data_IF_946246388445
#
_entry.id   IF_946246388445
#
_cell.length_a   1.000
_cell.length_b   1.000
_cell.length_c   1.000
_cell.angle_alpha   90.00
_cell.angle_beta   90.00
_cell.angle_gamma   90.00
#
_symmetry.space_group_name_H-M   'P 1'
#
loop_
_entity.id
_entity.type
_entity.pdbx_description
1 polymer ?
#
# COMPACT_ATOMS: atom_id res chain seq x y z
N UNK A 1 31.34 -17.15 12.27
CA UNK A 1 30.23 -17.82 11.75
C UNK A 1 29.47 -17.85 12.20
N UNK A 2 28.64 -18.58 13.32
CA UNK A 2 27.56 -18.48 13.77
C UNK A 2 27.26 -17.24 14.46
N UNK A 3 27.23 -16.25 14.62
CA UNK A 3 26.69 -15.00 14.59
C UNK A 3 26.11 -14.21 13.77
N UNK A 4 26.67 -14.44 12.23
CA UNK A 4 25.86 -13.94 11.36
C UNK A 4 24.95 -15.07 10.74
N UNK A 5 24.78 -16.41 10.98
CA UNK A 5 24.17 -17.47 10.89
C UNK A 5 22.37 -17.30 11.65
N UNK A 6 22.98 -16.65 12.90
CA UNK A 6 21.55 -16.60 14.26
C UNK A 6 21.10 -15.22 13.57
N UNK A 7 21.84 -13.90 12.58
CA UNK A 7 21.67 -12.85 12.53
C UNK A 7 20.59 -13.16 11.14
N UNK A 8 20.43 -13.99 10.60
CA UNK A 8 19.73 -14.36 8.90
C UNK A 8 18.65 -15.51 9.71
N UNK A 9 18.64 -16.10 10.74
CA UNK A 9 17.87 -16.96 11.15
C UNK A 9 16.66 -15.31 11.82
N UNK A 10 17.03 -14.73 12.33
CA UNK A 10 16.11 -13.56 12.93
C UNK A 10 15.68 -12.55 12.13
N UNK A 11 16.54 -12.14 10.92
CA UNK A 11 15.60 -11.80 9.57
C UNK A 11 14.59 -12.66 9.09
N UNK A 12 14.66 -13.88 8.85
CA UNK A 12 14.13 -14.91 7.83
C UNK A 12 12.90 -15.27 9.33
N UNK A 13 13.19 -15.31 10.50
CA UNK A 13 11.89 -14.97 11.05
C UNK A 13 11.39 -13.91 11.48
N UNK A 14 11.83 -13.04 11.44
CA UNK A 14 10.97 -11.66 11.50
C UNK A 14 10.21 -11.52 10.04
N UNK A 15 10.81 -11.88 9.15
CA UNK A 15 10.10 -11.71 7.75
C UNK A 15 8.87 -12.62 7.47
N UNK A 16 9.01 -13.44 7.92
CA UNK A 16 8.10 -15.08 8.19
C UNK A 16 6.73 -14.69 9.25
N UNK A 17 7.47 -13.71 10.16
CA UNK A 17 6.33 -13.06 11.45
C UNK A 17 5.54 -11.64 10.26
N UNK A 18 6.30 -11.08 9.68
CA UNK A 18 5.64 -9.96 9.10
C UNK A 18 4.56 -10.71 7.91
N UNK A 19 5.34 -11.15 7.20
CA UNK A 19 4.20 -12.50 6.19
C UNK A 19 3.01 -12.92 6.90
N UNK A 20 2.94 -13.44 8.44
CA UNK A 20 2.12 -14.50 8.77
C UNK A 20 1.02 -13.05 9.51
N UNK A 21 1.77 -11.90 9.75
CA UNK A 21 0.47 -10.80 10.05
C UNK A 21 0.37 -10.28 8.98
N UNK A 22 0.47 -10.21 7.26
CA UNK A 22 -0.33 -9.80 6.34
C UNK A 22 -1.33 -10.97 5.81
N UNK A 23 -0.94 -11.96 6.34
CA UNK A 23 -2.05 -12.81 6.48
C UNK A 23 -3.30 -13.16 7.40
N UNK A 24 -2.82 -12.97 8.43
CA UNK A 24 -3.71 -12.90 8.96
C UNK A 24 -4.57 -11.48 8.85
N UNK A 25 -4.17 -10.56 8.19
CA UNK A 25 -5.22 -9.05 8.14
C UNK A 25 -5.55 -9.90 6.82
N UNK A 26 -5.20 -10.03 6.10
CA UNK A 26 -6.19 -10.89 4.90
C UNK A 26 -6.94 -11.74 5.22
N UNK A 27 -6.96 -12.31 6.16
CA UNK A 27 -8.00 -13.11 6.58
C UNK A 27 -9.48 -12.79 7.48
N UNK A 28 -9.14 -11.43 8.10
CA UNK A 28 -9.94 -10.35 8.68
C UNK A 28 -11.03 -9.83 7.97
N UNK A 29 -9.35 -9.27 6.45
CA UNK A 29 -10.90 -8.48 6.07
C UNK A 29 -11.22 -9.59 5.14
N UNK A 30 -11.36 -10.57 4.93
CA UNK A 30 -12.36 -11.81 4.61
C UNK A 30 -13.56 -11.98 5.60
N UNK A 31 -13.20 -11.92 6.47
CA UNK A 31 -14.48 -12.36 7.31
C UNK A 31 -15.02 -11.21 7.23
N UNK A 32 -14.43 -10.04 7.34
CA UNK A 32 -15.26 -9.02 7.35
C UNK A 32 -16.15 -8.41 6.24
N UNK A 33 -15.83 -8.97 5.22
CA UNK A 33 -16.64 -9.17 3.64
C UNK A 33 -18.11 -10.27 4.35
N UNK A 34 -17.40 -11.46 4.11
CA UNK A 34 -18.98 -11.97 4.98
C UNK A 34 -19.75 -11.67 5.52
N UNK A 35 -19.21 -10.96 6.69
CA UNK A 35 -20.24 -10.27 7.76
C UNK A 35 -21.02 -8.87 6.55
N UNK A 36 -20.53 -8.42 5.94
CA UNK A 36 -20.93 -7.22 5.55
C UNK A 36 -22.08 -7.91 4.15
N UNK A 37 -21.61 -9.04 3.76
CA UNK A 37 -22.22 -9.55 2.84
C UNK A 37 -23.97 -10.47 3.52
N UNK A 38 -23.81 -11.08 4.70
CA UNK A 38 -24.95 -11.23 5.49
C UNK A 38 -25.22 -10.42 5.86
N UNK A 39 -24.82 -9.46 6.55
CA UNK A 39 -26.12 -8.10 6.86
C UNK A 39 -26.67 -7.30 5.35
N UNK A 40 -26.06 -7.02 4.64
CA UNK A 40 -26.66 -7.27 3.12
C UNK A 40 -28.22 -7.80 3.11
N UNK A 41 -27.82 -9.22 3.08
CA UNK A 41 -29.22 -10.16 2.67
C UNK A 41 -30.15 -10.09 3.87
N UNK A 42 -29.91 -10.15 5.03
CA UNK A 42 -30.39 -9.63 6.17
C UNK A 42 -31.26 -8.42 5.99
N UNK A 43 -30.51 -7.05 5.53
CA UNK A 43 -31.66 -5.91 5.10
C UNK A 43 -32.37 -6.25 3.70
N UNK A 44 -32.32 -6.77 2.79
CA UNK A 44 -32.61 -7.56 1.96
C UNK A 44 -33.91 -8.18 2.11
N UNK A 45 -33.97 -9.17 3.32
CA UNK A 45 -34.95 -10.02 3.83
C UNK A 45 -35.62 -9.14 4.77
N UNK A 46 -35.47 -8.29 5.54
CA UNK A 46 -35.99 -6.92 6.14
C UNK A 46 -36.69 -6.29 5.04
N UNK A 47 -36.46 -6.28 3.99
CA UNK A 47 -37.28 -5.29 2.63
C UNK A 47 -38.66 -6.25 2.30
N UNK A 48 -37.80 -7.42 1.97
CA UNK A 48 -38.57 -8.66 1.40
C UNK A 48 -40.17 -8.67 2.49
N UNK A 49 -39.87 -8.59 3.56
CA UNK A 49 -40.80 -8.80 4.36
C UNK A 49 -41.63 -7.21 4.63
N UNK A 50 -41.15 -6.57 4.68
CA UNK A 50 -42.03 -5.22 4.95
C UNK A 50 -43.06 -4.94 3.34
N UNK A 51 -42.13 -5.34 2.35
CA UNK A 51 -43.25 -5.56 0.65
C UNK A 51 -44.12 -6.33 1.04
N UNK A 52 -44.23 -7.52 1.56
CA UNK A 52 -45.32 -8.31 1.82
C UNK A 52 -46.39 -7.94 2.65
N UNK A 53 -45.93 -7.57 4.07
CA UNK A 53 -46.95 -6.60 4.99
C UNK A 53 -47.35 -5.46 4.25
N UNK A 54 -46.77 -4.44 3.58
CA UNK A 54 -47.27 -3.50 2.50
C UNK A 54 -48.94 -4.05 1.60
N UNK A 55 -48.06 -5.30 1.28
CA UNK A 55 -49.34 -6.19 0.08
C UNK A 55 -50.79 -6.50 1.37
N UNK A 56 -50.38 -6.62 2.55
CA UNK A 56 -51.41 -7.22 3.14
C UNK A 56 -51.75 -6.06 4.13
N UNK A 57 -51.62 -4.48 4.04
CA UNK A 57 -51.87 -3.69 4.59
C UNK A 57 -53.06 -2.99 3.25
N UNK A 58 -52.77 -3.39 1.90
CA UNK A 58 -53.86 -2.97 0.84
C UNK A 58 -54.53 -3.64 1.10
N UNK A 59 -54.52 -5.30 0.60
CA UNK A 59 -55.79 -5.80 1.16
C UNK A 59 -56.47 -5.54 2.16
N UNK A 60 -56.23 -4.72 3.03
CA UNK A 60 -56.79 -4.83 4.58
C UNK A 60 -57.83 -3.18 3.81
N UNK A 61 -56.88 -2.13 3.15
CA UNK A 61 -57.24 -0.92 2.61
C UNK A 61 -58.56 -1.17 1.80
N UNK A 62 -58.55 -2.24 0.51
CA UNK A 62 -59.05 -2.91 -0.41
C UNK A 62 -60.70 -3.41 0.36
N UNK A 63 -60.43 -3.74 1.49
CA UNK A 63 -61.99 -4.89 2.11
C UNK A 63 -61.82 -3.92 3.23
N UNK A 64 -61.73 -2.90 3.63
CA UNK A 64 -62.00 -1.47 4.22
C UNK A 64 -63.07 -0.85 3.73
N UNK A 65 -62.86 -0.54 2.00
CA UNK A 65 -63.07 0.26 1.31
C UNK A 65 -64.22 0.10 0.59
N UNK A 66 -64.48 -1.58 0.34
CA UNK A 66 -66.02 -2.13 0.02
C UNK A 66 -66.89 -2.52 0.92
N UNK A 67 -66.19 -2.18 2.32
CA UNK A 67 -67.00 -2.16 3.36
C UNK A 67 -67.80 -1.18 3.96
N UNK A 68 -66.88 0.42 3.38
CA UNK A 68 -67.58 1.48 3.03
C UNK A 68 -68.37 1.22 1.97
N UNK A 69 -68.09 1.20 1.09
CA UNK A 69 -69.22 1.09 0.00
C UNK A 69 -70.45 0.65 -0.02
N UNK A 70 -70.10 -0.97 0.96
CA UNK A 70 -71.25 -1.57 1.03
C UNK A 70 -72.51 -0.85 1.93
N UNK A 71 -71.39 -0.03 3.38
CA UNK A 71 -72.11 0.84 4.35
C UNK A 71 -72.71 2.56 3.47
N UNK A 72 -72.27 3.00 2.55
CA UNK A 72 -72.17 4.26 1.95
C UNK A 72 -74.26 3.93 1.88
N UNK A 73 -75.18 2.95 2.10
CA UNK A 73 -76.49 3.50 2.33
C UNK A 73 -77.31 3.48 2.90
N UNK A 74 -76.21 3.73 4.42
CA UNK A 74 -76.96 4.14 5.33
C UNK A 74 -77.01 5.43 6.21
N UNK A 75 -75.60 6.11 5.90
CA UNK A 75 -75.72 7.39 6.89
C UNK A 75 -74.56 8.71 5.69
N UNK A 76 -74.86 9.37 6.41
CA UNK A 76 -74.19 10.91 5.65
C UNK A 76 -73.03 11.09 6.53
N UNK A 77 -73.17 10.59 7.68
CA UNK A 77 -71.70 10.48 8.67
C UNK A 77 -70.97 9.84 8.51
N UNK A 78 -70.60 8.89 7.47
CA UNK A 78 -69.30 7.89 7.30
C UNK A 78 -68.43 9.04 6.23
N UNK A 79 -69.18 9.86 5.40
CA UNK A 79 -67.82 10.37 4.41
C UNK A 79 -66.77 11.37 5.27
N UNK A 80 -67.45 11.26 6.65
CA UNK A 80 -66.21 12.35 7.37
C UNK A 80 -65.10 11.43 8.03
N UNK A 81 -65.71 10.08 8.54
CA UNK A 81 -64.95 8.97 8.42
C UNK A 81 -63.73 8.64 6.85
N UNK A 82 -64.46 8.48 6.13
CA UNK A 82 -64.14 8.17 4.94
C UNK A 82 -62.74 8.91 4.59
N UNK A 83 -63.23 10.56 4.60
CA UNK A 83 -62.21 11.66 4.48
C UNK A 83 -61.16 11.53 5.27
N UNK A 84 -61.31 11.17 6.81
CA UNK A 84 -60.31 11.37 7.73
C UNK A 84 -58.86 9.75 7.24
N UNK A 85 -59.77 8.55 6.78
CA UNK A 85 -59.23 7.46 6.59
C UNK A 85 -58.21 7.85 5.52
N UNK A 86 -58.93 8.45 4.20
CA UNK A 86 -58.11 8.51 2.92
C UNK A 86 -57.08 9.22 3.35
N UNK A 87 -57.27 10.49 4.24
CA UNK A 87 -56.00 11.86 4.83
C UNK A 87 -54.72 10.93 5.34
N UNK A 88 -55.08 9.58 6.28
CA UNK A 88 -54.24 8.81 6.75
C UNK A 88 -53.86 7.82 5.83
N UNK A 89 -54.35 7.23 5.00
CA UNK A 89 -53.37 6.47 3.77
C UNK A 89 -52.63 7.38 3.17
N UNK A 90 -53.28 8.83 2.73
CA UNK A 90 -52.56 9.16 1.74
C UNK A 90 -51.23 9.45 2.57
N UNK A 91 -51.05 10.06 3.94
CA UNK A 91 -49.68 9.73 4.68
C UNK A 91 -48.84 9.09 5.00
N UNK A 92 -49.80 7.98 5.17
CA UNK A 92 -48.88 6.59 5.08
C UNK A 92 -48.18 5.86 4.15
N UNK A 93 -48.78 6.31 2.40
CA UNK A 93 -48.68 6.66 1.32
C UNK A 93 -46.98 7.00 1.42
N UNK A 94 -47.42 8.39 1.30
CA UNK A 94 -45.78 9.63 1.61
C UNK A 94 -45.00 9.15 2.60
N UNK A 95 -45.55 8.44 3.54
CA UNK A 95 -44.61 8.28 4.66
C UNK A 95 -43.16 6.56 3.80
N UNK A 96 -44.27 5.71 3.14
CA UNK A 96 -43.84 5.10 2.91
C UNK A 96 -43.15 4.87 1.43
N UNK A 97 -43.21 5.99 0.93
CA UNK A 97 -42.26 6.82 0.12
C UNK A 97 -41.05 7.02 0.39
N UNK A 98 -41.28 7.71 0.72
CA UNK A 98 -40.06 8.81 1.87
C UNK A 98 -39.16 7.35 2.16
N UNK A 99 -39.93 6.55 2.98
CA UNK A 99 -39.18 5.47 3.90
C UNK A 99 -38.16 4.64 2.61
N UNK A 100 -39.16 4.18 1.16
CA UNK A 100 -38.17 3.50 0.45
C UNK A 100 -37.28 4.15 -0.17
N UNK A 101 -37.63 5.72 -0.71
CA UNK A 101 -36.43 6.05 -1.13
C UNK A 101 -35.23 6.31 -0.64
N UNK A 102 -35.22 7.10 1.45
CA UNK A 102 -34.11 6.78 2.01
C UNK A 102 -34.07 5.61 1.94
N UNK A 103 -34.23 4.14 2.06
CA UNK A 103 -33.81 3.26 2.36
C UNK A 103 -33.07 2.60 0.50
N UNK A 104 -33.59 2.79 -0.55
CA UNK A 104 -32.49 3.03 -1.88
C UNK A 104 -31.53 3.84 -1.59
N UNK A 105 -31.32 5.21 -1.14
CA UNK A 105 -29.79 5.71 -0.89
C UNK A 105 -29.25 5.19 -0.21
N UNK A 106 -29.73 4.71 1.46
CA UNK A 106 -28.93 4.33 1.97
C UNK A 106 -27.82 3.02 1.62
N UNK A 107 -28.77 1.74 1.14
CA UNK A 107 -28.31 1.07 0.41
C UNK A 107 -27.18 1.18 -0.95
N UNK A 108 -27.53 2.25 -1.63
CA UNK A 108 -26.74 2.51 -2.68
C UNK A 108 -25.59 3.29 -2.39
N UNK A 109 -25.47 4.06 -0.93
CA UNK A 109 -24.22 4.80 -0.38
C UNK A 109 -23.71 3.03 0.28
N UNK A 110 -23.85 2.55 0.94
CA UNK A 110 -23.65 1.44 1.59
C UNK A 110 -22.44 0.38 0.21
N UNK A 111 -23.10 -0.04 -0.58
CA UNK A 111 -22.42 -0.48 -1.99
C UNK A 111 -21.61 0.33 -2.51
N UNK A 112 -21.92 1.37 -2.73
CA UNK A 112 -20.94 2.42 -3.29
C UNK A 112 -19.57 2.19 -2.08
N UNK A 113 -19.63 2.62 -0.87
CA UNK A 113 -18.60 2.52 0.19
C UNK A 113 -17.76 1.09 0.08
N UNK A 114 -18.41 0.03 0.20
CA UNK A 114 -18.33 -1.88 0.08
C UNK A 114 -17.44 -1.49 -1.30
N UNK A 115 -17.55 -1.46 -2.35
CA UNK A 115 -17.32 -1.36 -3.84
C UNK A 115 -15.59 -0.73 -3.51
N UNK A 116 -15.78 0.49 -2.78
CA UNK A 116 -14.47 1.50 -2.81
C UNK A 116 -13.47 0.57 -1.90
N UNK A 117 -14.04 0.33 -0.69
CA UNK A 117 -12.95 -0.71 0.11
C UNK A 117 -12.34 -1.68 -0.52
N UNK A 118 -13.66 -2.52 -1.29
CA UNK A 118 -13.30 -3.72 -2.03
C UNK A 118 -12.04 -3.61 -2.72
N UNK A 119 -11.64 -2.73 -3.99
CA UNK A 119 -11.17 -2.21 -4.18
C UNK A 119 -9.76 -1.71 -3.92
N UNK A 120 -10.11 -1.21 -3.00
CA UNK A 120 -8.74 -0.89 -2.16
C UNK A 120 -8.37 -2.01 -1.32
N UNK A 121 -9.17 -3.15 -0.91
CA UNK A 121 -8.40 -4.10 -0.43
C UNK A 121 -7.84 -5.03 -1.49
N UNK A 122 -8.49 -5.27 -2.90
CA UNK A 122 -7.42 -5.94 -4.24
C UNK A 122 -6.42 -5.44 -4.73
N UNK A 123 -6.41 -4.02 -4.63
CA UNK A 123 -5.13 -3.29 -5.13
C UNK A 123 -3.99 -3.45 -4.05
N UNK A 124 -4.09 -3.46 -2.49
CA UNK A 124 -3.30 -3.89 -1.65
C UNK A 124 -2.69 -5.77 -1.74
N UNK A 125 -3.77 -6.17 -1.97
CA UNK A 125 -3.79 -7.96 -2.42
C UNK A 125 -2.59 -7.72 -3.58
N UNK A 126 -2.83 -7.27 -4.84
CA UNK A 126 -1.95 -7.21 -5.73
C UNK A 126 -0.74 -6.61 -5.70
N UNK A 127 -0.26 -5.74 -4.98
CA UNK A 127 1.15 -5.12 -4.50
C UNK A 127 1.88 -5.94 -3.77
N UNK A 128 0.84 -6.66 -2.50
CA UNK A 128 1.74 -7.92 -1.86
C UNK A 128 1.95 -8.74 -2.75
N UNK A 129 1.28 -9.42 -3.75
CA UNK A 129 1.90 -10.28 -4.14
C UNK A 129 2.82 -9.92 -5.17
N UNK A 130 3.12 -8.49 -6.08
CA UNK A 130 3.95 -8.34 -6.72
C UNK A 130 5.53 -8.21 -5.13
N UNK A 131 5.11 -7.93 -4.95
CA UNK A 131 6.11 -7.74 -3.68
C UNK A 131 7.05 -9.02 -3.33
N UNK A 132 5.85 -10.18 -3.40
CA UNK A 132 6.57 -11.27 -2.91
C UNK A 132 6.75 -12.61 -3.68
N UNK A 133 6.50 -12.30 -5.10
CA UNK A 133 7.23 -12.79 -6.28
C UNK A 133 8.31 -12.02 -6.59
N UNK A 134 8.72 -10.61 -6.09
CA UNK A 134 9.63 -10.03 -6.67
C UNK A 134 9.30 -9.26 -8.55
N UNK A 135 8.12 -8.98 -8.54
CA UNK A 135 7.66 -8.07 -9.21
C UNK A 135 8.41 -6.92 -9.83
N UNK A 136 8.79 -6.55 -10.68
CA UNK A 136 9.46 -5.33 -11.21
C UNK A 136 10.59 -5.57 -10.99
N UNK A 137 11.79 -6.34 -10.39
CA UNK A 137 12.49 -6.98 -10.34
C UNK A 137 13.31 -7.40 -11.50
N UNK A 138 14.89 -7.36 -11.55
CA UNK A 138 15.36 -8.49 -12.54
C UNK A 138 15.33 -9.67 -12.62
N UNK A 139 15.53 -9.91 -13.64
CA UNK A 139 15.09 -11.99 -13.88
C UNK A 139 16.30 -12.78 -12.41
N UNK A 140 17.43 -11.83 -12.66
CA UNK A 140 18.96 -12.38 -11.73
C UNK A 140 18.29 -12.37 -10.41
N UNK A 141 17.58 -11.16 -9.89
CA UNK A 141 17.55 -10.88 -8.24
C UNK A 141 16.09 -11.95 -7.97
N UNK A 142 14.85 -11.99 -8.96
CA UNK A 142 13.99 -12.91 -8.79
C UNK A 142 14.51 -14.01 -8.34
N UNK A 143 15.40 -14.96 -9.47
CA UNK A 143 15.88 -16.06 -9.38
C UNK A 143 16.61 -16.44 -7.94
N UNK A 144 17.64 -15.75 -8.02
CA UNK A 144 18.62 -15.77 -6.77
C UNK A 144 17.72 -15.60 -5.13
N UNK A 145 16.75 -14.89 -5.09
CA UNK A 145 15.79 -14.84 -3.90
C UNK A 145 14.79 -15.92 -3.73
N UNK A 146 14.36 -16.41 -4.94
CA UNK A 146 13.83 -17.89 -5.35
C UNK A 146 14.45 -19.30 -4.70
N UNK A 147 16.20 -19.11 -5.36
CA UNK A 147 16.54 -20.16 -4.99
C UNK A 147 17.30 -19.96 -3.22
N UNK A 148 17.02 -18.78 -3.05
CA UNK A 148 17.25 -18.57 -1.28
C UNK A 148 16.09 -19.13 -0.57
N UNK A 149 14.87 -18.86 -0.98
CA UNK A 149 13.76 -19.14 -0.08
C UNK A 149 13.63 -20.76 0.16
N UNK A 150 14.11 -21.57 -1.10
CA UNK A 150 14.56 -22.80 -1.30
C UNK A 150 15.07 -23.55 -0.60
N UNK A 151 16.06 -22.43 -0.41
CA UNK A 151 17.34 -23.25 0.66
C UNK A 151 18.52 -24.18 -0.25
N UNK A 152 18.42 -23.43 -1.90
CA UNK A 152 19.33 -23.95 -2.63
C UNK A 152 20.88 -23.41 -3.24
N UNK A 153 20.63 -22.24 -2.35
CA UNK A 153 22.47 -21.31 -2.76
C UNK A 153 23.14 -22.07 -1.64
N UNK A 154 23.72 -22.98 -1.91
CA UNK A 154 24.84 -23.12 -1.59
C UNK A 154 26.44 -22.83 -1.62
N UNK A 155 27.30 -23.24 -0.32
CA UNK A 155 28.97 -23.05 -0.71
C UNK A 155 29.47 -23.56 -1.75
N UNK A 156 30.69 -23.96 -1.75
CA UNK A 156 31.62 -24.57 -2.55
C UNK A 156 31.34 -25.99 -2.39
N UNK A 157 31.35 -26.13 -0.74
CA UNK A 157 31.34 -27.50 0.14
C UNK A 157 30.00 -28.14 0.35
N UNK A 158 28.80 -27.34 -0.39
CA UNK A 158 27.46 -27.94 -0.30
C UNK A 158 26.87 -27.35 0.86
N UNK A 159 27.62 -26.63 1.44
CA UNK A 159 26.85 -26.05 2.81
C UNK A 159 25.61 -24.85 2.46
N UNK A 160 25.05 -24.52 3.52
CA UNK A 160 23.75 -23.56 3.14
C UNK A 160 25.14 -22.49 3.43
N UNK A 161 24.58 -21.24 2.74
CA UNK A 161 25.40 -20.30 2.25
C UNK A 161 24.78 -19.18 3.39
N UNK A 162 25.64 -17.91 4.30
CA UNK A 162 25.20 -17.07 4.95
C UNK A 162 24.04 -16.41 4.44
N UNK A 163 23.79 -15.13 5.31
CA UNK A 163 22.33 -14.48 4.85
C UNK A 163 22.23 -13.62 3.96
N UNK A 164 20.79 -13.82 2.93
CA UNK A 164 20.72 -12.88 2.07
C UNK A 164 19.39 -12.28 2.27
N UNK A 165 20.17 -11.36 2.57
CA UNK A 165 19.03 -9.96 3.12
C UNK A 165 17.68 -9.39 2.49
N UNK A 166 18.11 -9.72 0.95
CA UNK A 166 17.02 -9.15 -0.10
C UNK A 166 17.79 -7.93 -1.07
N UNK A 167 16.80 -7.30 -1.62
CA UNK A 167 17.29 -6.26 -2.12
C UNK A 167 17.36 -5.04 -1.40
N UNK A 168 18.14 -3.95 -1.80
CA UNK A 168 18.22 -2.95 -1.38
C UNK A 168 16.93 -2.51 -0.55
N UNK A 169 15.90 -2.03 -1.75
CA UNK A 169 14.71 -1.56 -1.53
C UNK A 169 13.91 -2.20 -0.56
N UNK A 170 14.05 -3.86 -0.17
CA UNK A 170 13.34 -4.25 0.82
C UNK A 170 13.89 -4.07 2.56
N UNK A 171 15.48 -3.83 3.04
CA UNK A 171 16.14 -3.43 3.90
C UNK A 171 16.14 -1.85 4.68
N UNK A 172 15.25 -1.12 3.71
CA UNK A 172 15.18 0.53 4.09
C UNK A 172 14.21 1.04 3.64
N UNK A 173 13.38 2.02 4.78
CA UNK A 173 12.52 3.04 4.92
C UNK A 173 12.99 4.53 4.50
N UNK A 174 11.58 4.67 3.70
CA UNK A 174 12.09 6.38 3.34
C UNK A 174 10.29 7.22 3.75
N UNK A 175 10.30 8.07 4.21
CA UNK A 175 9.96 9.02 4.25
C UNK A 175 8.64 9.71 2.97
N UNK A 176 7.75 9.40 2.94
CA UNK A 176 6.85 9.91 1.64
C UNK A 176 7.66 11.22 0.83
N UNK A 177 8.11 12.26 1.98
CA UNK A 177 8.87 13.90 1.10
C UNK A 177 10.14 13.41 0.68
N UNK A 178 10.73 12.35 0.77
CA UNK A 178 11.75 12.11 0.25
C UNK A 178 12.62 10.77 -0.38
N UNK A 179 10.96 10.25 -0.82
CA UNK A 179 10.69 9.47 -1.24
C UNK A 179 11.45 9.10 -3.15
N UNK A 180 10.73 9.86 -3.93
CA UNK A 180 11.58 10.48 -5.48
C UNK A 180 12.49 10.96 -5.29
N UNK A 181 13.15 11.48 -4.56
CA UNK A 181 14.60 11.58 -3.95
C UNK A 181 15.44 10.66 -4.04
N UNK A 182 15.20 10.23 -2.92
CA UNK A 182 16.21 8.36 -2.80
C UNK A 182 15.80 7.84 -3.62
N UNK A 183 14.81 7.57 -4.58
CA UNK A 183 14.81 6.27 -5.06
C UNK A 183 15.45 6.82 -6.75
N UNK A 184 15.44 8.09 -6.83
CA UNK A 184 16.35 8.61 -8.02
C UNK A 184 17.79 8.22 -7.78
N UNK A 185 18.61 9.05 -6.63
CA UNK A 185 19.99 8.95 -6.01
C UNK A 185 19.66 7.25 -6.00
N UNK A 186 19.30 6.34 -5.51
CA UNK A 186 19.93 4.96 -5.98
C UNK A 186 19.67 4.58 -7.32
N UNK A 187 18.93 4.46 -7.66
CA UNK A 187 18.54 4.36 -8.83
C UNK A 187 18.50 2.56 -9.41
N UNK A 188 19.20 1.98 -9.89
CA UNK A 188 19.69 0.40 -10.04
C UNK A 188 20.08 -0.22 -9.03
N UNK A 189 20.21 0.41 -7.62
CA UNK A 189 21.22 0.05 -6.90
C UNK A 189 19.48 -0.46 -6.05
N UNK A 190 19.15 -0.05 -6.07
CA UNK A 190 17.44 -0.70 -5.22
C UNK A 190 17.20 -2.25 -5.77
N UNK A 191 17.46 -2.69 -6.50
CA UNK A 191 17.93 -4.42 -7.13
C UNK A 191 19.03 -5.03 -6.49
N UNK A 192 19.92 -4.41 -6.12
CA UNK A 192 21.10 -4.48 -5.65
C UNK A 192 21.09 -5.43 -4.41
N UNK A 193 21.58 -6.53 -4.22
CA UNK A 193 21.26 -7.92 -3.62
C UNK A 193 22.07 -7.14 -1.87
N UNK A 194 21.50 -7.25 -1.00
CA UNK A 194 22.24 -7.36 0.63
C UNK A 194 22.58 -8.47 0.89
N UNK A 195 23.86 -9.23 1.18
CA UNK A 195 23.85 -10.06 1.49
C UNK A 195 25.06 -9.85 3.07
N UNK A 196 25.28 -10.99 4.00
CA UNK A 196 25.81 -10.73 4.98
C UNK A 196 27.22 -10.66 4.33
N UNK A 197 28.09 -11.54 3.79
CA UNK A 197 29.79 -11.38 3.82
C UNK A 197 29.79 -11.45 2.00
N UNK A 198 31.16 -11.64 1.74
CA UNK A 198 31.65 -12.17 0.70
C UNK A 198 31.33 -13.59 -0.05
N UNK A 199 31.34 -14.61 0.68
CA UNK A 199 30.90 -15.77 0.74
C UNK A 199 29.85 -16.29 0.12
N UNK A 200 28.76 -16.04 0.79
CA UNK A 200 27.32 -15.82 0.58
C UNK A 200 27.17 -15.40 -1.14
N UNK A 201 28.09 -13.90 -1.12
CA UNK A 201 27.83 -13.33 -2.62
C UNK A 201 28.46 -14.26 -3.51
N UNK A 202 29.68 -14.67 -3.24
CA UNK A 202 30.01 -15.39 -4.29
C UNK A 202 29.28 -17.06 -4.86
N UNK A 203 28.20 -17.58 -3.64
CA UNK A 203 27.50 -18.40 -3.83
C UNK A 203 26.30 -18.42 -4.57
N UNK A 204 25.67 -17.46 -4.16
CA UNK A 204 24.84 -16.48 -5.00
C UNK A 204 25.21 -16.01 -6.62
N UNK A 205 25.88 -15.77 -6.86
CA UNK A 205 26.92 -15.83 -8.01
C UNK A 205 27.08 -16.98 -8.65
N UNK A 206 27.42 -18.00 -7.67
CA UNK A 206 27.90 -19.36 -8.78
C UNK A 206 26.10 -19.87 -9.32
N UNK A 207 25.20 -19.62 -7.99
CA UNK A 207 24.11 -19.98 -8.57
C UNK A 207 23.44 -19.48 -9.44
N UNK A 208 23.42 -18.04 -9.74
CA UNK A 208 23.57 -17.34 -10.63
C UNK A 208 23.71 -17.92 -12.32
N UNK A 209 25.44 -18.09 -12.15
CA UNK A 209 25.92 -18.77 -13.29
C UNK A 209 25.47 -19.97 -13.58
N UNK A 210 25.28 -20.94 -12.82
CA UNK A 210 25.13 -22.43 -12.94
C UNK A 210 23.39 -22.19 -13.62
N UNK A 211 22.69 -21.16 -13.21
CA UNK A 211 21.08 -21.40 -13.67
C UNK A 211 20.90 -20.05 -14.82
N UNK A 212 21.56 -19.81 -15.74
CA UNK A 212 21.96 -18.53 -16.83
C UNK A 212 21.36 -17.50 -16.64
N UNK A 213 20.83 -17.42 -15.09
CA UNK A 213 19.60 -16.59 -15.07
C UNK A 213 20.30 -14.80 -15.26
N UNK A 214 21.15 -14.51 -15.70
CA UNK A 214 21.86 -13.39 -15.77
C UNK A 214 22.75 -12.91 -14.98
N UNK A 215 22.89 -11.28 -14.56
CA UNK A 215 23.64 -10.56 -14.08
C UNK A 215 23.36 -10.09 -12.28
N UNK A 216 23.26 -9.88 -11.03
CA UNK A 216 22.93 -9.44 -9.98
C UNK A 216 24.08 -8.65 -9.38
N UNK A 217 24.45 -7.01 -8.75
CA UNK A 217 25.22 -6.82 -7.85
C UNK A 217 24.83 -7.01 -6.21
N UNK A 218 25.86 -7.26 -5.51
CA UNK A 218 25.61 -7.67 -4.72
C UNK A 218 26.34 -6.89 -3.41
N UNK A 219 25.66 -6.66 -2.22
CA UNK A 219 25.99 -6.14 -1.31
C UNK A 219 26.79 -6.68 0.19
N UNK A 220 27.50 -6.83 0.38
CA UNK A 220 28.21 -7.86 0.84
C UNK A 220 28.62 -6.83 2.40
N UNK A 221 27.80 -6.93 3.41
CA UNK A 221 27.99 -6.12 4.90
C UNK A 221 29.20 -6.29 5.73
N UNK A 222 30.02 -7.24 5.18
CA UNK A 222 31.62 -7.52 5.68
C UNK A 222 32.94 -6.48 4.87
N UNK A 223 32.86 -6.43 3.86
CA UNK A 223 33.11 -5.37 2.39
C UNK A 223 32.70 -3.89 1.88
N UNK A 224 31.80 -3.81 2.14
CA UNK A 224 31.09 -2.50 2.32
C UNK A 224 31.35 -1.46 3.25
N UNK A 225 32.11 -0.21 2.49
CA UNK A 225 32.71 0.98 3.87
C UNK A 225 32.16 2.30 3.74
N UNK A 226 31.48 2.69 4.82
CA UNK A 226 31.32 3.98 4.79
C UNK A 226 32.09 5.01 4.12
N UNK A 227 31.05 6.05 3.33
CA UNK A 227 31.48 6.82 2.47
C UNK A 227 32.30 7.96 3.63
N UNK A 228 33.22 8.60 3.49
CA UNK A 228 33.97 9.54 4.37
C UNK A 228 33.29 10.43 3.78
N UNK A 229 32.61 11.72 4.45
CA UNK A 229 32.08 13.08 4.30
C UNK A 229 33.48 13.88 3.95
N UNK A 230 33.01 14.40 2.31
CA UNK A 230 34.14 15.45 2.26
C UNK A 230 33.91 17.22 2.11
N UNK A 231 34.54 17.63 1.96
CA UNK A 231 34.88 19.18 2.10
C UNK A 231 33.52 19.35 1.67
N UNK A 232 33.50 19.40 0.81
CA UNK A 232 32.06 19.82 -0.28
C UNK A 232 31.13 19.37 -0.16
N UNK A 233 30.37 18.28 0.81
CA UNK A 233 29.20 17.62 1.11
C UNK A 233 29.02 18.89 2.36
N UNK A 234 30.29 18.97 3.19
CA UNK A 234 30.08 19.72 4.43
C UNK A 234 29.73 21.72 3.82
N UNK A 235 30.26 21.83 3.11
CA UNK A 235 29.83 23.07 2.88
C UNK A 235 28.28 23.33 1.88
N UNK A 236 28.13 22.31 1.02
CA UNK A 236 26.91 21.83 0.43
C UNK A 236 25.69 22.51 1.31
N UNK A 237 26.10 22.14 3.00
CA UNK A 237 24.72 22.36 3.86
C UNK A 237 24.50 23.95 4.34
N UNK A 238 25.78 24.38 3.98
CA UNK A 238 25.40 26.37 3.82
C UNK A 238 24.73 27.19 2.62
N UNK A 239 24.14 26.30 1.52
CA UNK A 239 23.27 26.90 0.63
C UNK A 239 21.75 26.60 0.97
N UNK A 240 20.91 27.35 0.52
CA UNK A 240 19.82 27.76 0.44
C UNK A 240 18.99 26.63 -0.48
N UNK A 241 18.19 25.77 0.34
CA UNK A 241 17.22 24.44 -0.75
C UNK A 241 18.09 23.32 0.12
N UNK A 242 18.87 23.20 0.92
CA UNK A 242 19.73 22.48 1.41
C UNK A 242 18.44 21.50 2.32
N UNK A 243 18.50 20.00 2.46
CA UNK A 243 17.60 19.35 2.89
C UNK A 243 18.47 18.35 4.31
N UNK A 244 19.35 18.08 3.52
CA UNK A 244 20.18 17.08 3.65
C UNK A 244 21.39 15.92 3.08
N UNK A 245 22.16 15.21 3.42
CA UNK A 245 22.64 14.28 3.33
C UNK A 245 21.71 13.14 2.78
N UNK A 246 21.83 11.88 1.45
CA UNK A 246 20.64 11.52 1.23
C UNK A 246 21.03 10.47 2.02
N UNK A 247 21.79 9.95 3.00
CA UNK A 247 22.08 8.57 3.56
C UNK A 247 21.24 9.14 5.03
N UNK A 248 21.08 10.03 5.30
CA UNK A 248 20.77 10.66 6.43
C UNK A 248 19.08 10.93 6.34
N UNK A 249 18.44 10.54 5.10
CA UNK A 249 16.67 10.83 5.27
C UNK A 249 16.51 9.06 4.59
N UNK A 250 17.35 8.28 4.92
CA UNK A 250 16.94 7.01 5.02
C UNK A 250 16.88 6.31 6.33
N UNK A 251 15.77 5.57 6.50
CA UNK A 251 16.02 4.39 7.99
C UNK A 251 16.25 3.71 7.23
N UNK A 252 17.29 2.54 8.14
CA UNK A 252 17.41 1.27 8.23
C UNK A 252 18.08 1.00 9.52
N UNK A 253 18.02 -0.38 9.43
CA UNK A 253 18.39 -1.05 10.65
C UNK A 253 20.67 -1.06 10.80
N UNK A 254 21.20 -0.81 11.73
CA UNK A 254 22.30 -0.61 11.88
C UNK A 254 22.98 -0.87 11.08
N UNK A 255 22.98 -2.27 11.02
CA UNK A 255 23.88 -3.17 9.88
C UNK A 255 24.07 -2.50 8.77
N UNK A 256 23.02 -2.05 8.06
CA UNK A 256 22.48 -1.52 6.57
C UNK A 256 23.60 0.03 6.47
N UNK A 257 23.77 0.48 7.45
CA UNK A 257 24.13 1.71 7.52
C UNK A 257 25.37 1.89 6.74
N UNK A 258 26.16 1.42 6.36
CA UNK A 258 27.42 1.33 6.45
C UNK A 258 26.95 1.31 4.74
N UNK A 259 26.64 0.70 4.38
CA UNK A 259 26.14 0.17 2.78
C UNK A 259 25.30 1.58 2.08
N UNK A 260 24.49 1.97 3.15
CA UNK A 260 23.72 3.00 2.64
C UNK A 260 24.40 4.63 2.37
N UNK A 261 25.42 4.51 3.37
CA UNK A 261 26.73 5.72 3.29
C UNK A 261 27.75 5.29 2.48
N UNK A 262 27.90 4.37 2.19
CA UNK A 262 28.59 3.92 0.30
C UNK A 262 27.63 4.34 -0.82
N UNK A 263 26.47 4.32 -0.77
CA UNK A 263 25.75 4.34 -1.62
C UNK A 263 24.97 5.67 -1.88
N UNK A 264 25.12 6.48 -0.33
CA UNK A 264 23.92 7.90 -0.76
C UNK A 264 24.95 8.79 0.31
N UNK A 265 25.86 8.53 1.02
CA UNK A 265 26.98 9.72 1.81
C UNK A 265 27.73 10.22 1.13
N UNK A 266 27.34 10.40 -0.60
CA UNK A 266 27.96 11.65 -1.36
C UNK A 266 27.44 12.48 -2.49
N UNK A 267 25.67 12.35 -1.94
CA UNK A 267 24.56 12.71 -2.61
C UNK A 267 24.02 13.78 -1.97
N UNK A 268 24.00 14.82 -2.00
CA UNK A 268 23.34 15.93 -1.73
C UNK A 268 21.75 16.19 -1.60
N UNK A 269 20.45 16.46 -1.34
CA UNK A 269 19.30 16.25 -1.31
C UNK A 269 18.84 17.59 -0.82
N UNK A 270 17.81 18.51 -2.03
CA UNK A 270 17.98 19.77 -2.42
C UNK A 270 16.20 20.20 -2.54
N UNK A 271 15.72 21.19 -2.32
CA UNK A 271 14.41 21.29 -2.13
C UNK A 271 13.81 21.58 -4.07
N UNK A 272 14.60 22.23 -4.62
CA UNK A 272 14.39 22.37 -6.30
C UNK A 272 15.54 22.29 -7.15
N UNK A 273 15.83 22.16 -8.28
CA UNK A 273 16.87 22.40 -8.98
C UNK A 273 17.65 23.50 -8.98
N UNK A 274 16.92 25.01 -9.30
CA UNK A 274 17.56 25.87 -9.27
C UNK A 274 18.08 26.34 -8.05
N UNK A 275 18.07 26.03 -6.72
CA UNK A 275 18.95 26.00 -5.76
C UNK A 275 19.90 24.80 -6.23
N UNK A 276 19.91 23.54 -6.24
CA UNK A 276 20.79 22.66 -6.72
C UNK A 276 21.58 23.36 -7.62
N UNK A 277 21.42 23.80 -8.53
CA UNK A 277 22.01 24.37 -9.62
C UNK A 277 23.38 25.37 -8.82
N UNK A 278 22.72 26.40 -8.08
CA UNK A 278 23.49 27.55 -7.95
C UNK A 278 24.84 26.97 -6.50
N UNK A 279 24.33 25.79 -6.02
CA UNK A 279 25.30 25.04 -5.25
C UNK A 279 26.12 23.80 -6.13
N UNK A 280 25.37 23.57 -7.09
CA UNK A 280 26.52 22.48 -7.57
C UNK A 280 27.61 23.53 -8.67
N UNK A 281 27.25 24.72 -9.01
CA UNK A 281 28.20 25.82 -9.44
C UNK A 281 29.32 26.26 -8.56
N UNK A 282 28.58 26.25 -7.45
CA UNK A 282 29.94 27.10 -6.72
C UNK A 282 30.57 26.03 -5.99
N UNK A 283 29.97 24.69 -5.77
CA UNK A 283 31.22 23.74 -5.14
C UNK A 283 31.77 22.66 -6.74
N UNK A 284 31.87 23.99 -8.23
CA UNK A 284 32.83 23.02 -9.57
C UNK A 284 32.00 21.60 -9.88
N UNK A 285 30.57 21.87 -9.58
CA UNK A 285 30.26 20.14 -9.96
C UNK A 285 30.78 18.99 -9.42
N UNK A 286 31.02 18.86 -7.80
CA UNK A 286 32.15 17.66 -7.17
C UNK A 286 31.36 17.24 -6.59
N UNK A 287 29.78 17.35 -6.49
CA UNK A 287 29.01 16.69 -5.50
C UNK A 287 27.79 16.75 -6.60
N UNK A 288 27.40 15.04 -6.08
CA UNK A 288 26.31 14.64 -6.57
C UNK A 288 24.89 15.08 -5.88
N UNK A 289 23.64 15.61 -6.82
CA UNK A 289 22.72 16.09 -5.80
C UNK A 289 21.12 15.76 -6.70
N UNK A 290 20.21 15.92 -6.02
CA UNK A 290 19.40 15.35 -5.91
C UNK A 290 18.18 16.32 -5.11
N UNK A 291 16.90 16.38 -6.14
CA UNK A 291 16.17 17.67 -6.17
C UNK A 291 14.86 16.25 -5.39
N UNK A 292 13.93 16.97 -4.99
CA UNK A 292 12.73 16.30 -4.17
C UNK A 292 11.78 16.22 -5.30
N UNK A 293 11.78 16.48 -6.30
CA UNK A 293 10.73 16.19 -7.47
C UNK A 293 11.78 15.25 -8.45
N UNK A 294 12.95 14.94 -7.88
CA UNK A 294 13.30 13.71 -8.80
C UNK A 294 14.63 14.79 -9.75
N UNK A 295 14.61 15.97 -10.18
CA UNK A 295 16.28 16.20 -10.80
C UNK A 295 17.24 15.59 -10.28
N UNK A 296 18.28 15.68 -10.88
CA UNK A 296 19.92 15.69 -10.37
C UNK A 296 20.47 16.50 -11.16
N UNK A 297 21.55 16.73 -10.75
CA UNK A 297 22.93 16.70 -11.12
C UNK A 297 24.42 16.22 -10.67
N UNK A 298 24.72 15.62 -11.78
CA UNK A 298 25.70 14.83 -11.59
C UNK A 298 27.13 15.76 -11.56
N UNK A 299 28.13 14.59 -10.59
CA UNK A 299 29.51 15.05 -10.74
C UNK A 299 29.64 15.11 -12.01
N UNK A 300 30.33 16.41 -12.40
CA UNK A 300 31.20 16.69 -13.97
C UNK A 300 29.94 17.39 -14.57
N UNK A 301 28.96 18.11 -14.31
CA UNK A 301 28.20 18.71 -14.50
C UNK A 301 26.55 18.41 -15.88
N UNK A 302 26.75 16.94 -15.58
CA UNK A 302 25.65 16.35 -16.44
C UNK A 302 24.02 17.06 -15.51
N UNK A 303 22.79 17.09 -16.19
CA UNK A 303 21.70 17.43 -15.63
C UNK A 303 21.32 16.14 -16.27
N UNK A 304 19.98 15.49 -15.37
CA UNK A 304 19.36 14.68 -15.51
C UNK A 304 17.37 15.20 -15.34
N UNK A 305 16.75 14.75 -15.86
CA UNK A 305 15.50 15.89 -15.28
C UNK A 305 14.44 15.21 -16.59
N UNK A 306 13.19 15.06 -15.89
CA UNK A 306 12.06 14.77 -16.40
C UNK A 306 10.70 14.52 -15.73
N UNK A 307 9.97 14.31 -16.07
CA UNK A 307 8.17 13.88 -15.37
C UNK A 307 8.92 12.55 -15.46
N UNK A 308 8.65 12.43 -13.37
CA UNK A 308 8.93 10.97 -12.58
C UNK A 308 7.43 10.54 -12.42
N UNK A 309 7.22 9.42 -12.87
CA UNK A 309 5.54 8.60 -12.32
C UNK A 309 6.06 8.74 -11.34
N UNK A 310 5.35 8.98 -10.56
CA UNK A 310 5.26 8.69 -8.90
C UNK A 310 4.44 7.89 -8.74
N UNK A 311 4.70 6.59 -7.91
CA UNK A 311 4.05 5.74 -7.26
C UNK A 311 4.59 4.21 -8.51
N UNK A 312 5.23 4.39 -9.15
CA UNK A 312 5.48 3.05 -10.23
C UNK A 312 7.01 2.44 -9.81
N UNK A 313 7.81 2.83 -8.73
CA UNK A 313 8.99 3.00 -8.56
C UNK A 313 9.00 1.61 -7.25
N UNK A 314 10.22 0.70 -7.40
CA UNK A 314 10.28 -0.72 -6.45
C UNK A 314 10.33 -0.17 -4.70
N UNK A 315 10.49 0.97 -4.62
CA UNK A 315 10.61 1.72 -3.00
C UNK A 315 9.17 2.20 -2.96
N UNK A 316 8.61 3.08 -3.71
CA UNK A 316 7.63 3.52 -3.93
C UNK A 316 5.79 2.65 -3.45
N UNK A 317 6.63 1.03 -4.04
CA UNK A 317 5.37 0.59 -3.62
C UNK A 317 4.77 0.29 -2.14
N UNK A 318 5.85 0.08 -1.51
CA UNK A 318 6.22 -0.05 0.24
C UNK A 318 5.42 1.11 1.19
N UNK A 319 5.36 2.17 0.15
CA UNK A 319 4.92 3.64 0.79
C UNK A 319 3.13 3.39 0.46
N UNK A 320 2.99 3.28 -0.58
CA UNK A 320 1.93 2.95 -1.22
C UNK A 320 1.20 1.98 -0.83
N UNK A 321 1.59 0.58 -0.59
CA UNK A 321 0.85 -0.20 0.52
C UNK A 321 0.15 0.48 1.72
N UNK A 322 1.30 1.12 2.40
CA UNK A 322 1.25 1.44 3.66
C UNK A 322 0.00 2.61 3.62
N UNK A 323 -0.33 3.67 2.72
CA UNK A 323 -1.10 4.22 2.27
C UNK A 323 -2.58 3.81 2.02
N UNK A 324 -2.58 2.86 1.50
CA UNK A 324 -3.83 2.10 1.12
C UNK A 324 -3.80 1.17 2.35
N UNK A 325 -3.12 0.79 3.29
CA UNK A 325 -3.46 0.26 4.46
C UNK A 325 -4.31 0.64 5.52
N UNK A 326 -3.80 2.35 5.61
CA UNK A 326 -4.62 3.66 6.24
C UNK A 326 -5.97 3.28 5.20
N UNK A 327 -6.06 4.04 4.09
CA UNK A 327 -7.08 4.10 2.87
C UNK A 327 -7.90 3.17 3.93
N UNK A 328 -8.01 1.88 3.56
CA UNK A 328 -8.44 0.68 3.71
C UNK A 328 -9.38 0.69 4.74
N UNK A 329 -8.48 0.70 5.90
CA UNK A 329 -9.14 0.76 7.64
C UNK A 329 -9.93 2.13 7.74
N UNK A 330 -9.99 3.40 6.87
CA UNK A 330 -10.84 4.65 7.19
C UNK A 330 -12.21 4.18 6.28
N UNK A 331 -12.21 3.38 5.75
CA UNK A 331 -13.49 2.99 4.59
C UNK A 331 -14.10 2.09 5.68
N UNK A 332 -13.05 0.75 5.78
CA UNK A 332 -14.01 -0.12 6.70
C UNK A 332 -15.01 0.71 7.78
N UNK A 333 -14.45 1.55 8.54
CA UNK A 333 -15.25 2.43 9.54
C UNK A 333 -16.02 3.26 9.05
N UNK A 334 -15.77 4.06 7.73
CA UNK A 334 -16.93 4.73 6.95
C UNK A 334 -18.08 3.79 6.69
N UNK A 335 -18.35 2.32 6.32
CA UNK A 335 -19.08 1.02 5.64
C UNK A 335 -19.66 1.06 7.23
N UNK A 336 -19.11 -0.08 8.38
CA UNK A 336 -19.93 -0.32 9.91
C UNK A 336 -20.21 0.78 10.37
N UNK A 337 -20.21 2.30 9.80
CA UNK A 337 -21.24 3.69 10.27
C UNK A 337 -22.53 3.43 9.13
N UNK A 338 -22.64 2.96 8.52
CA UNK A 338 -23.73 3.08 7.24
C UNK A 338 -24.38 1.50 7.56
N UNK A 339 -24.06 0.71 8.53
CA UNK A 339 -24.85 -0.52 8.80
C UNK A 339 -25.25 -0.24 9.99
N UNK A 340 -24.53 0.56 11.11
CA UNK A 340 -25.64 1.30 11.72
C UNK A 340 -26.76 2.49 11.79
#
# INVERSE_FOLDING_TARGET
>A
MTAKANELEANVAQALEDIRALENEAVDVKVRISVLENAKNSDTDKNSSALTELEGYRKISDELSEQCAVKERAVANYDAEIASIDSEISKHEQTLTDATASLKSSTSRLNNETFRRDSVAQRIATFKSMEEHFEGYSNAVRYVMKQYSEGKITDAHGAPCGTIYGPLSKVISVNDKYLTAIEIALGANLQNIVVEDEATAKAAMHTLKRGEAGRATFFPLTSMKASETTKEITEAAGFEGYIGVADSLVDAKKEFKQVLSSLLGRIVVFDNIEHASVMAKALHYRVRVVTLDGQQINVGGSFTGGSVRTGSGILSRAGEIKRLEAELEERKKAVAKLEK
#
